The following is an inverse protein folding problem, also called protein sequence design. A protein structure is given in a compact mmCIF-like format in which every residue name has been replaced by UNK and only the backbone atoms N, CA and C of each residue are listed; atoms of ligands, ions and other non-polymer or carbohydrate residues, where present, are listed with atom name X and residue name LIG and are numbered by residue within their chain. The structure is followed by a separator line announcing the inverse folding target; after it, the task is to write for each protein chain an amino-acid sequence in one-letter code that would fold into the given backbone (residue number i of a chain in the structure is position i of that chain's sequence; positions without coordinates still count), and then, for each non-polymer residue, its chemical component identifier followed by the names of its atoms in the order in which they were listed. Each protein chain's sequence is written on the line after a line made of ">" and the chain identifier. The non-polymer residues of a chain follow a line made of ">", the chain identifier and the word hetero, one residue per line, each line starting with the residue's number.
data_IF_508584808833
#
_entry.id   IF_508584808833
#
_cell.length_a   1.000
_cell.length_b   1.000
_cell.length_c   1.000
_cell.angle_alpha   90.00
_cell.angle_beta   90.00
_cell.angle_gamma   90.00
#
_symmetry.space_group_name_H-M   'P 1'
#
loop_
_entity.id
_entity.type
_entity.pdbx_description
1 polymer ?
#
# COMPACT_ATOMS: atom_id res chain seq x y z
N UNK A 1 -0.66 32.90 33.16
CA UNK A 1 0.09 33.00 33.88
C UNK A 1 1.60 32.96 32.59
N UNK A 2 2.10 34.04 32.68
CA UNK A 2 2.86 34.55 31.70
C UNK A 2 4.24 34.14 32.85
N UNK A 3 5.30 34.15 32.16
CA UNK A 3 6.91 34.28 32.26
C UNK A 3 7.61 35.20 32.77
N UNK A 4 7.97 36.42 33.41
CA UNK A 4 8.72 37.01 34.18
C UNK A 4 10.35 36.70 33.09
N UNK A 5 10.90 38.23 32.61
CA UNK A 5 11.96 38.18 32.02
C UNK A 5 12.25 39.37 32.80
N UNK A 6 13.60 39.24 34.06
CA UNK A 6 14.04 40.63 34.05
C UNK A 6 15.88 40.38 34.01
N UNK A 7 16.63 41.06 33.54
CA UNK A 7 17.93 41.45 33.86
C UNK A 7 18.18 42.29 32.30
N UNK A 8 18.34 43.71 32.77
CA UNK A 8 19.71 44.12 33.12
C UNK A 8 20.75 44.70 32.92
N UNK A 9 21.19 45.50 32.19
CA UNK A 9 22.52 46.25 32.21
C UNK A 9 22.74 47.52 31.40
N UNK A 10 22.03 48.68 32.04
CA UNK A 10 22.95 49.56 32.52
C UNK A 10 24.32 50.25 31.16
N UNK A 11 25.02 51.59 31.61
CA UNK A 11 25.36 52.62 30.88
C UNK A 11 24.57 53.87 30.73
N UNK A 12 23.74 54.65 31.27
CA UNK A 12 24.76 55.72 32.19
C UNK A 12 25.68 56.48 31.27
N UNK A 13 25.22 57.44 30.42
CA UNK A 13 25.65 58.48 30.22
C UNK A 13 24.56 59.73 30.18
N UNK A 14 23.98 60.43 30.88
CA UNK A 14 23.34 61.36 30.88
C UNK A 14 24.37 62.33 31.43
N UNK A 15 25.47 63.33 30.81
CA UNK A 15 26.49 64.29 31.03
C UNK A 15 25.26 65.32 30.64
N UNK A 16 25.52 65.86 32.19
CA UNK A 16 24.77 66.91 32.51
C UNK A 16 25.76 68.16 31.49
N UNK A 17 25.03 69.18 30.58
CA UNK A 17 25.83 70.60 30.04
C UNK A 17 25.14 71.02 31.35
N UNK A 18 25.62 71.75 32.20
CA UNK A 18 25.18 73.22 32.97
C UNK A 18 25.47 74.35 31.73
N UNK A 19 23.68 75.29 31.68
CA UNK A 19 24.17 76.33 31.42
C UNK A 19 25.07 77.03 31.93
N UNK A 20 26.07 77.83 32.05
CA UNK A 20 26.72 79.00 32.69
C UNK A 20 25.96 80.46 32.22
N UNK A 21 24.98 80.71 33.26
CA UNK A 21 24.66 81.82 33.23
C UNK A 21 26.02 83.16 33.76
N UNK A 22 26.17 83.09 32.37
CA UNK A 22 27.57 84.09 31.84
C UNK A 22 27.28 85.55 32.48
N UNK A 23 27.85 86.13 33.30
CA UNK A 23 27.39 88.05 33.93
C UNK A 23 27.55 88.38 32.38
N UNK A 24 27.20 89.50 31.68
CA UNK A 24 28.13 90.42 30.97
C UNK A 24 29.08 91.14 31.69
N UNK A 25 30.17 91.03 31.48
CA UNK A 25 31.55 91.19 30.99
C UNK A 25 31.98 90.82 29.98
N UNK A 26 32.40 91.80 29.04
CA UNK A 26 33.09 91.96 28.03
C UNK A 26 34.88 91.67 27.94
N UNK A 27 35.49 90.62 27.77
CA UNK A 27 36.69 90.62 27.85
C UNK A 27 37.31 91.87 27.19
N UNK A 28 38.42 92.31 27.45
CA UNK A 28 39.49 92.86 26.96
C UNK A 28 39.85 93.04 25.73
N UNK A 29 39.73 93.47 24.15
CA UNK A 29 39.97 93.74 23.08
C UNK A 29 40.95 92.68 22.75
N UNK A 30 42.24 92.15 23.24
CA UNK A 30 43.40 91.68 22.94
C UNK A 30 43.32 90.18 23.49
N UNK A 31 42.03 89.60 23.93
CA UNK A 31 42.06 88.24 24.18
C UNK A 31 40.86 87.62 23.70
N UNK A 32 40.25 88.47 22.00
CA UNK A 32 39.44 87.63 21.16
C UNK A 32 39.88 86.43 20.61
N UNK A 33 41.10 86.78 20.11
CA UNK A 33 41.35 85.98 19.17
C UNK A 33 41.42 84.47 19.79
N UNK A 34 41.51 83.89 20.74
CA UNK A 34 41.47 82.80 21.55
C UNK A 34 40.33 82.40 22.08
N UNK A 35 39.36 82.97 21.71
CA UNK A 35 37.78 82.12 21.95
C UNK A 35 37.32 81.83 20.61
N UNK A 36 37.82 82.22 19.33
CA UNK A 36 37.44 82.07 17.93
C UNK A 36 37.59 80.39 17.56
N UNK A 37 38.41 79.75 18.23
CA UNK A 37 39.10 77.95 17.82
C UNK A 37 37.90 77.31 18.12
N UNK A 38 36.98 77.14 17.71
CA UNK A 38 36.65 75.84 18.54
C UNK A 38 35.97 74.75 17.85
N UNK A 39 37.38 74.21 16.61
CA UNK A 39 37.13 73.42 16.29
C UNK A 39 38.05 71.90 17.14
N UNK A 40 37.42 70.61 17.50
CA UNK A 40 38.55 70.01 18.01
C UNK A 40 39.30 69.23 17.14
N UNK A 41 40.10 69.57 17.18
CA UNK A 41 41.28 68.89 16.37
C UNK A 41 41.33 67.03 17.10
N UNK A 42 40.66 66.19 16.14
CA UNK A 42 41.40 64.62 16.20
C UNK A 42 42.14 64.42 14.97
N UNK A 43 43.15 63.58 16.07
CA UNK A 43 43.81 63.35 14.81
C UNK A 43 43.69 61.50 14.53
N UNK A 44 42.63 61.06 14.78
CA UNK A 44 42.12 60.08 14.59
C UNK A 44 41.65 59.84 13.40
N UNK A 45 42.05 59.66 12.02
CA UNK A 45 41.30 59.44 11.00
C UNK A 45 39.99 59.15 10.80
N UNK A 46 38.64 59.68 10.15
CA UNK A 46 37.65 59.45 10.40
C UNK A 46 37.65 57.93 9.88
N UNK A 47 36.99 57.20 10.60
CA UNK A 47 36.45 55.57 10.75
C UNK A 47 36.16 55.60 9.25
N UNK A 48 36.44 55.38 8.28
CA UNK A 48 35.50 54.99 7.11
C UNK A 48 34.50 53.65 7.65
N UNK A 49 33.18 53.83 7.69
CA UNK A 49 32.34 53.28 8.18
C UNK A 49 32.71 51.53 7.86
N UNK A 50 32.96 50.67 9.17
CA UNK A 50 33.20 49.43 9.26
C UNK A 50 32.56 48.49 8.65
N UNK A 51 32.29 47.63 7.18
CA UNK A 51 31.45 46.88 6.89
C UNK A 51 30.86 45.84 8.13
N UNK A 52 29.53 45.89 8.56
CA UNK A 52 28.66 44.77 9.18
C UNK A 52 28.94 43.63 8.90
N UNK A 53 29.98 42.91 9.95
CA UNK A 53 29.59 41.54 9.75
C UNK A 53 29.09 40.33 10.40
N UNK A 54 27.94 41.07 10.61
CA UNK A 54 26.99 40.03 10.61
C UNK A 54 25.63 40.35 9.46
N UNK A 55 25.92 39.11 8.28
CA UNK A 55 24.85 39.10 7.02
C UNK A 55 24.04 39.02 7.22
N UNK A 56 22.94 38.45 8.44
CA UNK A 56 21.82 37.97 8.18
C UNK A 56 20.88 39.17 9.37
N UNK A 57 21.20 40.12 9.56
CA UNK A 57 21.23 41.68 10.78
C UNK A 57 19.73 41.64 10.51
N UNK A 58 18.46 41.55 10.88
CA UNK A 58 17.25 41.84 10.85
C UNK A 58 16.87 41.60 9.74
N UNK A 59 17.42 39.95 9.62
CA UNK A 59 16.35 39.01 8.18
C UNK A 59 15.97 38.06 9.29
N UNK A 60 14.95 37.96 9.04
CA UNK A 60 13.93 36.97 9.05
C UNK A 60 12.61 36.49 8.56
N UNK A 61 12.37 34.84 7.81
CA UNK A 61 11.45 34.86 7.35
C UNK A 61 10.31 34.69 7.50
N UNK A 62 10.03 34.06 8.73
CA UNK A 62 8.61 34.21 9.74
C UNK A 62 7.83 35.36 9.79
N UNK A 63 8.98 36.94 10.07
CA UNK A 63 8.44 37.60 10.22
C UNK A 63 8.00 38.58 9.61
N UNK A 64 8.51 38.10 8.16
CA UNK A 64 8.57 39.04 6.99
C UNK A 64 9.26 39.92 6.56
N UNK A 65 10.23 39.66 7.24
CA UNK A 65 11.05 41.05 7.60
C UNK A 65 11.94 41.50 6.25
N UNK A 66 11.71 40.90 5.55
CA UNK A 66 12.19 41.10 4.00
C UNK A 66 13.73 41.22 3.83
N UNK A 67 14.43 41.55 2.56
CA UNK A 67 15.75 42.09 2.63
C UNK A 67 16.32 43.51 3.92
N UNK A 68 17.21 43.64 4.23
CA UNK A 68 17.83 44.44 4.62
C UNK A 68 17.53 45.77 3.67
N UNK A 69 17.65 46.93 4.26
CA UNK A 69 17.75 48.07 3.62
C UNK A 69 18.72 48.75 2.77
N UNK A 70 19.76 47.84 3.19
CA UNK A 70 21.24 48.13 2.55
C UNK A 70 21.45 46.74 1.21
N UNK A 71 20.83 45.94 1.22
CA UNK A 71 20.94 44.55 0.75
C UNK A 71 20.13 44.52 -0.76
N UNK A 72 20.62 45.16 -1.98
CA UNK A 72 20.18 44.78 -3.34
C UNK A 72 20.18 43.95 -3.78
N UNK A 73 19.47 42.72 -4.16
CA UNK A 73 19.43 41.75 -5.21
C UNK A 73 18.94 42.18 -6.74
N UNK A 74 19.26 41.61 -7.91
CA UNK A 74 18.86 42.12 -9.15
C UNK A 74 17.80 41.31 -9.29
N UNK A 75 16.94 40.12 -8.45
CA UNK A 75 15.52 39.79 -8.59
C UNK A 75 15.06 40.96 -7.38
N UNK A 76 13.76 41.46 -7.54
CA UNK A 76 12.95 41.90 -6.84
C UNK A 76 11.40 40.88 -6.07
N UNK A 77 10.79 41.08 -5.17
CA UNK A 77 10.07 40.57 -4.56
C UNK A 77 8.70 40.92 -5.60
N UNK A 78 8.59 42.00 -6.06
CA UNK A 78 7.76 42.04 -7.38
C UNK A 78 7.36 41.00 -8.44
N UNK A 79 8.95 40.82 -8.63
CA UNK A 79 9.17 39.94 -9.70
C UNK A 79 8.78 38.24 -9.37
N UNK A 80 8.27 37.93 -8.25
CA UNK A 80 8.44 36.22 -8.12
C UNK A 80 7.60 36.01 -9.12
N UNK A 81 7.58 35.03 -9.48
CA UNK A 81 6.49 33.97 -10.03
C UNK A 81 5.09 33.52 -9.05
N UNK A 82 4.63 34.00 -9.31
CA UNK A 82 3.42 33.08 -8.57
C UNK A 82 3.41 31.07 -8.94
N UNK A 83 3.06 31.03 -7.87
CA UNK A 83 3.25 29.10 -8.31
C UNK A 83 1.64 28.87 -8.51
N UNK A 84 1.45 28.11 -9.07
CA UNK A 84 -0.29 27.74 -9.23
C UNK A 84 -0.50 26.59 -8.47
N UNK A 85 -1.42 27.38 -7.28
CA UNK A 85 -1.82 26.73 -6.14
C UNK A 85 -3.11 25.91 -6.81
N UNK A 86 -3.67 26.32 -7.45
CA UNK A 86 -5.19 25.66 -8.05
C UNK A 86 -4.92 24.59 -8.22
N UNK A 87 -5.42 22.99 -7.76
CA UNK A 87 -4.89 21.39 -8.37
C UNK A 87 -5.60 21.41 -9.57
N UNK A 88 -6.62 21.90 -9.94
CA UNK A 88 -7.25 22.01 -11.37
C UNK A 88 -6.40 22.65 -12.28
N UNK A 89 -5.73 23.24 -12.30
CA UNK A 89 -5.12 24.39 -12.95
C UNK A 89 -3.47 23.53 -13.31
N UNK A 90 -3.51 22.65 -12.44
CA UNK A 90 -1.74 21.54 -12.20
C UNK A 90 -2.06 20.43 -13.55
N UNK A 91 -0.92 20.35 -14.10
CA UNK A 91 -1.11 19.09 -14.99
C UNK A 91 -1.20 17.90 -14.72
N UNK A 92 -2.16 17.07 -14.85
CA UNK A 92 -2.80 15.78 -14.10
C UNK A 92 -1.35 14.40 -14.79
N UNK A 93 -0.97 14.10 -13.94
CA UNK A 93 0.03 12.93 -13.66
C UNK A 93 -0.86 11.61 -14.58
N UNK A 94 -0.12 11.32 -15.99
CA UNK A 94 -0.66 10.35 -16.56
C UNK A 94 -0.20 8.75 -15.41
N UNK A 95 -1.55 8.27 -15.28
CA UNK A 95 -1.57 6.92 -14.41
C UNK A 95 -1.34 6.21 -15.47
N UNK A 96 -0.78 4.53 -15.20
CA UNK A 96 -1.58 3.93 -16.23
C UNK A 96 -2.48 3.31 -15.15
N UNK A 97 -3.51 2.76 -16.62
CA UNK A 97 -4.64 2.07 -16.08
C UNK A 97 -4.52 0.50 -15.46
N UNK A 98 -3.52 -0.12 -15.90
CA UNK A 98 -3.43 -1.67 -15.74
C UNK A 98 -2.12 -1.33 -14.70
N UNK A 99 -2.23 -0.61 -13.79
CA UNK A 99 -0.67 -0.26 -12.33
C UNK A 99 -1.47 -1.77 -11.57
N UNK A 100 -0.37 -2.02 -10.93
CA UNK A 100 -0.43 -3.60 -9.94
C UNK A 100 -1.40 -2.38 -8.77
N UNK A 101 -0.88 -1.56 -8.50
CA UNK A 101 -1.63 -0.89 -6.94
C UNK A 101 -3.18 -0.88 -7.21
N UNK A 102 -4.21 -0.94 -8.09
CA UNK A 102 -5.75 -0.80 -8.44
C UNK A 102 -5.85 -2.36 -7.69
N UNK A 103 -5.42 -3.21 -7.71
CA UNK A 103 -5.29 -4.50 -6.72
C UNK A 103 -5.76 -4.37 -5.62
N UNK A 104 -6.05 -3.12 -5.01
CA UNK A 104 -6.00 -3.09 -3.74
C UNK A 104 -7.41 -1.98 -3.62
N UNK A 105 -7.98 -1.58 -4.99
CA UNK A 105 -9.12 -0.58 -4.58
C UNK A 105 -10.45 -1.53 -5.26
N UNK A 106 -11.94 -0.86 -5.02
CA UNK A 106 -12.91 -2.00 -5.81
C UNK A 106 -12.37 -1.57 -7.50
N UNK A 107 -13.28 -2.44 -7.79
CA UNK A 107 -13.47 -3.11 -9.65
C UNK A 107 -13.67 -1.47 -10.05
N UNK A 108 -14.53 -0.49 -9.58
CA UNK A 108 -15.00 0.85 -9.68
C UNK A 108 -14.52 1.94 -9.56
N UNK A 109 -12.99 1.23 -9.32
CA UNK A 109 -11.57 2.80 -9.09
C UNK A 109 -12.26 3.52 -7.90
N UNK A 110 -12.97 3.25 -6.99
CA UNK A 110 -13.67 4.49 -6.13
C UNK A 110 -12.56 3.73 -4.42
N UNK A 111 -12.27 4.80 -3.74
CA UNK A 111 -11.85 4.67 -2.53
C UNK A 111 -12.49 3.64 -1.36
N UNK A 112 -13.70 3.60 -1.57
CA UNK A 112 -14.25 2.68 -0.63
C UNK A 112 -15.59 2.09 -1.02
N UNK A 113 -15.74 0.85 -1.11
CA UNK A 113 -16.68 -0.02 -1.45
C UNK A 113 -18.03 0.73 -0.62
N UNK A 114 -19.65 0.44 -1.43
CA UNK A 114 -20.81 0.63 -0.70
C UNK A 114 -20.89 -0.25 0.20
N UNK A 115 -21.73 -0.33 1.30
CA UNK A 115 -22.65 -1.02 1.74
C UNK A 115 -23.12 -1.97 1.31
N UNK A 116 -23.70 -2.16 0.26
CA UNK A 116 -24.35 -2.95 -0.72
C UNK A 116 -23.73 -3.53 -1.47
N UNK A 117 -22.70 -3.17 -2.22
CA UNK A 117 -21.66 -3.70 -2.67
C UNK A 117 -20.99 -4.70 -1.76
N UNK A 118 -20.74 -4.17 -0.64
CA UNK A 118 -19.82 -5.68 0.71
C UNK A 118 -20.65 -6.10 1.01
N UNK A 119 -22.21 -6.32 1.08
CA UNK A 119 -23.16 -6.92 1.72
C UNK A 119 -23.01 -8.05 0.31
N UNK A 120 -23.11 -7.65 -0.82
CA UNK A 120 -23.51 -8.56 -1.60
C UNK A 120 -22.23 -9.56 -1.80
N UNK A 121 -21.92 -10.82 -1.08
CA UNK A 121 -21.12 -11.57 -1.24
C UNK A 121 -21.94 -13.05 -0.78
N UNK A 122 -21.69 -14.06 -1.55
CA UNK A 122 -21.84 -15.35 -1.69
C UNK A 122 -21.42 -15.89 0.38
N UNK A 123 -21.67 -17.51 0.44
CA UNK A 123 -21.64 -18.47 1.32
C UNK A 123 -19.42 -18.55 1.23
N UNK A 124 -19.07 -18.86 2.32
CA UNK A 124 -18.12 -19.41 2.27
C UNK A 124 -17.94 -21.03 1.86
N UNK A 125 -16.90 -21.01 1.18
CA UNK A 125 -16.33 -23.19 0.85
C UNK A 125 -16.67 -23.63 1.70
N UNK A 126 -17.22 -24.61 1.31
CA UNK A 126 -16.64 -25.91 2.48
C UNK A 126 -15.85 -26.73 2.65
N UNK A 127 -15.96 -27.75 3.47
CA UNK A 127 -14.46 -28.40 3.15
C UNK A 127 -14.85 -29.76 2.13
N UNK A 128 -15.81 -30.22 1.89
CA UNK A 128 -16.50 -31.28 1.05
C UNK A 128 -16.13 -31.11 -0.45
N UNK A 129 -16.52 -29.43 -0.59
CA UNK A 129 -16.80 -28.52 -2.38
C UNK A 129 -14.89 -28.70 -2.28
N UNK A 130 -13.58 -28.75 -1.51
CA UNK A 130 -12.34 -28.42 -1.54
C UNK A 130 -11.91 -29.70 -1.62
N UNK A 131 -12.26 -30.53 -1.10
CA UNK A 131 -11.69 -32.08 -1.01
C UNK A 131 -11.62 -32.51 -2.32
N UNK A 132 -12.66 -31.96 -3.30
CA UNK A 132 -12.72 -32.46 -4.78
C UNK A 132 -11.59 -31.58 -5.37
N UNK A 133 -10.97 -29.98 -5.09
CA UNK A 133 -9.86 -29.95 -5.98
C UNK A 133 -8.22 -29.57 -6.00
N UNK A 134 -7.59 -30.43 -6.81
CA UNK A 134 -5.88 -30.08 -7.02
C UNK A 134 -5.48 -29.14 -6.12
N UNK A 135 -4.03 -29.34 -5.69
CA UNK A 135 -3.50 -28.69 -4.85
C UNK A 135 -3.17 -26.94 -5.65
N UNK A 136 -2.88 -27.27 -7.16
CA UNK A 136 -2.50 -25.99 -7.65
C UNK A 136 -3.48 -25.01 -7.69
N UNK A 137 -4.78 -25.20 -7.83
CA UNK A 137 -6.42 -25.01 -7.42
C UNK A 137 -6.62 -23.92 -6.20
N UNK A 138 -6.00 -25.11 -5.06
CA UNK A 138 -6.34 -24.64 -3.23
C UNK A 138 -5.23 -23.20 -3.25
N UNK A 139 -4.08 -23.71 -3.92
CA UNK A 139 -2.97 -22.46 -3.81
C UNK A 139 -3.48 -20.96 -4.27
N UNK A 140 -4.13 -21.17 -5.68
CA UNK A 140 -4.54 -20.13 -6.25
C UNK A 140 -5.67 -19.43 -5.26
N UNK A 141 -6.46 -20.33 -5.19
CA UNK A 141 -7.77 -19.50 -4.30
C UNK A 141 -7.03 -18.71 -3.27
N UNK A 142 -5.84 -19.59 -2.16
CA UNK A 142 -5.90 -19.00 -1.11
C UNK A 142 -5.21 -17.36 -1.26
N UNK A 143 -4.48 -17.84 -2.25
CA UNK A 143 -3.57 -15.95 -2.78
C UNK A 143 -5.18 -15.19 -3.54
N UNK A 144 -6.44 -15.39 -3.92
CA UNK A 144 -7.59 -14.65 -4.09
C UNK A 144 -7.86 -14.64 -2.97
N UNK A 145 -8.55 -15.13 -1.98
CA UNK A 145 -8.59 -15.14 -0.53
C UNK A 145 -7.78 -14.12 -0.02
N UNK A 146 -6.61 -13.88 0.26
CA UNK A 146 -5.54 -12.76 0.52
C UNK A 146 -5.52 -11.89 0.16
N UNK A 147 -5.78 -11.65 -1.43
CA UNK A 147 -5.66 -10.24 -2.19
C UNK A 147 -7.19 -9.81 -1.44
N UNK A 148 -8.22 -10.50 -1.42
CA UNK A 148 -9.89 -10.20 -0.85
C UNK A 148 -9.58 -9.24 0.24
N UNK A 149 -8.67 -10.03 1.40
CA UNK A 149 -8.84 -9.30 2.83
C UNK A 149 -7.87 -8.42 2.61
N UNK A 150 -6.72 -7.98 1.80
CA UNK A 150 -5.93 -6.87 1.87
C UNK A 150 -6.53 -5.49 1.37
N UNK A 151 -7.79 -6.26 0.34
CA UNK A 151 -8.46 -4.86 -0.53
C UNK A 151 -9.51 -4.34 0.29
N UNK A 152 -10.20 -5.34 1.29
CA UNK A 152 -11.21 -5.01 2.53
C UNK A 152 -10.49 -4.39 3.38
N UNK A 153 -9.44 -4.96 3.87
CA UNK A 153 -8.52 -4.15 5.02
C UNK A 153 -7.90 -2.72 4.57
N UNK A 154 -7.91 -2.75 2.88
CA UNK A 154 -7.75 -1.30 2.53
C UNK A 154 -8.70 0.11 2.86
N UNK A 155 -9.68 -0.81 2.14
CA UNK A 155 -11.29 -0.31 2.65
C UNK A 155 -11.59 0.96 3.97
N UNK A 156 -11.01 -0.65 4.88
CA UNK A 156 -11.42 -0.30 6.22
C UNK A 156 -11.01 1.16 7.15
N UNK A 157 -9.79 0.59 6.71
CA UNK A 157 -8.85 1.94 6.88
C UNK A 157 -8.99 3.31 6.42
N UNK A 158 -9.25 3.35 5.31
CA UNK A 158 -9.65 4.37 4.79
C UNK A 158 -11.49 4.85 4.99
N UNK A 159 -12.03 3.86 5.55
CA UNK A 159 -13.31 4.13 6.30
C UNK A 159 -13.06 4.78 7.37
N UNK A 160 -12.35 4.21 8.09
CA UNK A 160 -11.94 4.74 9.16
C UNK A 160 -11.39 6.34 9.55
N UNK A 161 -10.30 6.53 8.31
CA UNK A 161 -9.86 7.87 7.93
C UNK A 161 -10.92 8.91 7.63
N UNK A 162 -12.14 8.74 7.11
CA UNK A 162 -12.90 9.14 6.67
C UNK A 162 -14.36 9.66 7.52
N UNK A 163 -14.46 8.44 8.14
CA UNK A 163 -15.71 8.78 9.45
C UNK A 163 -14.87 9.30 10.63
N UNK A 164 -13.69 9.63 11.12
CA UNK A 164 -13.79 10.28 11.98
C UNK A 164 -13.84 10.08 13.06
N UNK A 165 -14.47 10.65 14.10
CA UNK A 165 -14.93 10.24 15.87
C UNK A 165 -16.01 9.43 15.63
N UNK A 166 -16.98 9.85 14.66
CA UNK A 166 -18.25 8.94 14.41
C UNK A 166 -18.86 7.74 14.11
N UNK A 167 -17.59 7.42 13.30
CA UNK A 167 -17.69 6.07 12.59
C UNK A 167 -18.38 6.18 11.01
N UNK A 168 -18.32 5.53 10.04
CA UNK A 168 -18.69 5.58 8.77
C UNK A 168 -19.49 3.79 9.07
N UNK A 169 -20.73 3.84 7.95
CA UNK A 169 -21.60 2.75 7.96
C UNK A 169 -20.80 1.39 6.93
N UNK A 170 -21.05 0.46 7.06
CA UNK A 170 -20.36 -0.78 6.12
C UNK A 170 -19.23 -1.46 6.92
N UNK A 171 -19.02 -1.00 8.19
CA UNK A 171 -18.06 -1.70 9.09
C UNK A 171 -18.66 -3.43 9.21
N UNK A 172 -19.82 -3.51 9.38
CA UNK A 172 -20.84 -4.75 10.05
C UNK A 172 -20.31 -5.42 8.89
N UNK A 173 -20.89 -5.16 7.56
CA UNK A 173 -20.84 -5.48 6.12
C UNK A 173 -19.36 -6.10 5.66
N UNK A 174 -18.85 -5.38 5.55
CA UNK A 174 -16.94 -5.80 5.64
C UNK A 174 -16.61 -6.65 6.52
N UNK A 175 -16.78 -6.57 7.61
CA UNK A 175 -16.86 -7.86 8.91
C UNK A 175 -17.18 -9.14 8.30
N UNK A 176 -18.49 -9.26 7.99
CA UNK A 176 -19.15 -10.39 7.53
C UNK A 176 -18.12 -11.29 6.39
N UNK A 177 -17.80 -10.39 5.53
CA UNK A 177 -17.51 -10.61 4.02
C UNK A 177 -15.91 -10.77 4.76
N UNK A 178 -15.10 -10.74 5.39
CA UNK A 178 -14.21 -11.05 6.05
C UNK A 178 -14.03 -12.13 6.22
N UNK A 179 -14.82 -12.61 7.55
CA UNK A 179 -15.33 -13.43 8.31
C UNK A 179 -15.58 -14.83 7.37
N UNK A 180 -16.63 -14.50 5.95
CA UNK A 180 -16.70 -15.70 5.44
C UNK A 180 -14.81 -16.51 4.45
N UNK A 181 -14.46 -14.77 3.98
CA UNK A 181 -13.38 -15.37 3.28
C UNK A 181 -11.91 -16.28 4.70
N UNK A 182 -12.59 -15.67 5.56
CA UNK A 182 -11.20 -16.55 6.90
C UNK A 182 -11.76 -18.17 7.13
N UNK A 183 -13.51 -18.07 7.06
CA UNK A 183 -14.26 -19.46 6.62
C UNK A 183 -13.29 -20.44 5.63
N UNK A 184 -13.41 -19.99 4.53
CA UNK A 184 -12.58 -20.70 2.88
C UNK A 184 -11.08 -21.10 3.67
N UNK A 185 -10.29 -19.89 3.90
CA UNK A 185 -9.01 -20.09 4.75
C UNK A 185 -8.70 -21.38 4.99
N UNK A 186 -9.62 -21.24 6.36
CA UNK A 186 -9.53 -22.35 7.49
C UNK A 186 -9.81 -23.48 6.59
N UNK A 187 -11.04 -23.66 6.16
CA UNK A 187 -11.77 -24.84 5.11
C UNK A 187 -10.61 -25.45 4.22
N UNK A 188 -9.51 -24.54 3.42
CA UNK A 188 -8.51 -25.14 3.04
C UNK A 188 -7.17 -25.52 3.72
N UNK A 189 -6.82 -24.97 4.95
CA UNK A 189 -5.96 -25.42 5.47
C UNK A 189 -6.24 -27.02 6.64
N UNK A 190 -7.62 -27.14 6.75
CA UNK A 190 -8.38 -28.17 7.19
C UNK A 190 -7.83 -29.47 5.82
N UNK A 191 -7.84 -29.58 4.49
CA UNK A 191 -8.04 -30.21 3.79
C UNK A 191 -6.86 -30.71 3.54
N UNK A 192 -5.84 -29.61 3.20
CA UNK A 192 -4.37 -29.59 2.82
C UNK A 192 -4.11 -30.76 4.29
N UNK A 193 -4.14 -29.91 5.70
CA UNK A 193 -3.42 -31.34 7.03
C UNK A 193 -4.48 -32.92 6.84
N UNK A 194 -5.82 -32.40 6.14
CA UNK A 194 -6.60 -34.30 6.45
C UNK A 194 -5.89 -35.03 5.13
N UNK A 195 -5.76 -34.35 3.94
CA UNK A 195 -5.04 -35.21 3.02
C UNK A 195 -3.42 -35.55 3.15
N UNK A 196 -2.44 -34.54 3.94
CA UNK A 196 -1.10 -35.41 4.35
C UNK A 196 -1.63 -36.53 5.81
N UNK A 197 -2.39 -36.68 6.44
CA UNK A 197 -2.47 -37.41 7.40
C UNK A 197 -3.19 -38.48 6.79
N UNK A 198 -4.01 -38.58 5.95
CA UNK A 198 -4.59 -39.51 5.08
C UNK A 198 -4.13 -40.38 3.97
N UNK A 199 -3.09 -39.62 3.66
CA UNK A 199 -1.53 -39.98 2.71
C UNK A 199 -0.59 -40.47 3.71
N UNK A 200 -0.17 -40.28 4.65
CA UNK A 200 0.69 -41.19 5.83
C UNK A 200 -0.18 -42.20 6.33
N UNK A 201 -1.05 -42.00 6.38
CA UNK A 201 -1.83 -43.35 6.91
C UNK A 201 -1.96 -44.56 6.35
N UNK A 202 -2.37 -44.02 4.64
CA UNK A 202 -2.45 -44.99 3.65
C UNK A 202 -0.84 -45.69 2.93
N UNK A 203 0.43 -44.91 3.29
CA UNK A 203 1.50 -45.03 3.43
C UNK A 203 2.01 -46.06 3.95
N UNK A 204 1.65 -45.72 5.15
CA UNK A 204 2.04 -46.68 6.43
C UNK A 204 1.47 -48.28 6.12
N UNK A 205 -0.18 -48.59 5.89
CA UNK A 205 -0.88 -49.21 5.69
C UNK A 205 0.03 -49.91 4.57
N UNK A 206 -0.28 -49.19 3.29
CA UNK A 206 0.68 -49.85 2.16
C UNK A 206 2.11 -50.80 1.94
N UNK A 207 2.92 -50.07 3.14
CA UNK A 207 4.35 -50.88 3.63
C UNK A 207 3.38 -52.32 4.25
N UNK A 208 1.99 -52.19 5.03
CA UNK A 208 2.14 -53.90 5.38
C UNK A 208 2.00 -54.47 4.38
N UNK A 209 1.42 -54.13 3.52
CA UNK A 209 -0.15 -54.30 2.66
C UNK A 209 1.12 -55.33 1.55
N UNK A 210 0.44 -56.79 1.24
CA UNK A 210 1.66 -57.61 0.04
C UNK A 210 1.05 -56.76 -1.29
N UNK A 211 -0.33 -56.54 -1.40
CA UNK A 211 -0.57 -56.31 -2.54
C UNK A 211 0.28 -54.71 -3.50
N UNK A 212 0.82 -54.40 -2.15
CA UNK A 212 1.55 -52.90 -2.64
C UNK A 212 2.50 -53.14 -2.73
N UNK A 213 3.67 -52.72 -3.67
CA UNK A 213 4.82 -52.67 -3.90
C UNK A 213 5.12 -50.70 -3.85
N UNK A 214 5.44 -50.13 -2.54
CA UNK A 214 5.86 -48.95 -3.02
C UNK A 214 7.40 -48.53 -3.42
N UNK A 215 8.39 -49.63 -3.59
CA UNK A 215 9.66 -49.25 -4.44
C UNK A 215 9.35 -49.86 -6.13
N UNK A 216 8.34 -49.68 -6.52
CA UNK A 216 8.22 -50.18 -7.43
C UNK A 216 8.93 -49.40 -9.04
N UNK A 217 9.68 -49.70 -9.85
CA UNK A 217 9.70 -48.11 -10.37
C UNK A 217 8.62 -48.36 -11.68
N UNK A 218 7.71 -47.37 -11.88
CA UNK A 218 6.63 -46.59 -12.67
C UNK A 218 7.01 -46.03 -13.54
N UNK A 219 8.21 -45.36 -13.34
CA UNK A 219 8.80 -44.92 -15.17
C UNK A 219 9.39 -46.00 -15.85
N UNK A 220 9.98 -47.13 -14.79
CA UNK A 220 10.55 -48.32 -15.80
C UNK A 220 9.46 -49.15 -16.47
N UNK A 221 7.98 -49.42 -16.33
CA UNK A 221 6.83 -49.70 -16.68
C UNK A 221 6.61 -50.74 -15.06
N UNK A 222 7.05 -50.99 -14.15
CA UNK A 222 6.61 -51.47 -13.17
C UNK A 222 5.43 -51.55 -12.68
N UNK A 223 4.03 -52.46 -12.08
CA UNK A 223 3.23 -52.08 -11.51
C UNK A 223 3.11 -51.92 -9.94
N UNK A 224 2.99 -50.59 -9.73
CA UNK A 224 3.07 -50.23 -7.65
C UNK A 224 1.94 -50.99 -7.33
N UNK A 225 1.15 -51.69 -7.90
CA UNK A 225 -0.19 -52.76 -7.19
C UNK A 225 0.03 -54.05 -8.07
N UNK A 226 -0.17 -54.86 -6.92
CA UNK A 226 -0.42 -56.07 -8.04
C UNK A 226 -1.53 -56.77 -6.80
N UNK A 227 -2.51 -57.00 -7.79
CA UNK A 227 -3.66 -57.42 -6.92
C UNK A 227 -3.53 -59.24 -6.56
N UNK A 228 -3.85 -59.64 -5.30
CA UNK A 228 -3.99 -61.07 -5.05
C UNK A 228 -4.85 -61.49 -6.04
N UNK A 229 -4.12 -62.75 -6.42
CA UNK A 229 -5.29 -63.85 -7.28
C UNK A 229 -5.57 -64.08 -5.72
N UNK A 230 -7.29 -63.77 -5.78
CA UNK A 230 -8.44 -64.93 -4.70
C UNK A 230 -8.40 -65.86 -5.48
N UNK A 231 -7.77 -66.98 -4.58
CA UNK A 231 -8.13 -68.22 -5.07
C UNK A 231 -9.70 -68.70 -5.49
N UNK A 232 -9.75 -68.70 -6.74
CA UNK A 232 -11.48 -68.51 -7.17
C UNK A 232 -12.16 -69.71 -6.69
N UNK A 233 -12.90 -69.18 -5.76
CA UNK A 233 -14.43 -69.76 -5.43
C UNK A 233 -14.95 -69.58 -6.80
N UNK A 234 -14.68 -70.93 -7.66
CA UNK A 234 -15.60 -71.31 -8.93
C UNK A 234 -17.00 -71.79 -8.60
N UNK A 235 -17.60 -70.11 -8.95
CA UNK A 235 -19.26 -70.75 -8.60
C UNK A 235 -19.73 -71.82 -9.82
N UNK A 236 -19.55 -72.91 -9.34
CA UNK A 236 -19.69 -73.73 -10.42
C UNK A 236 -21.20 -73.85 -10.82
N UNK A 237 -21.40 -73.07 -11.81
CA UNK A 237 -22.36 -72.54 -12.50
C UNK A 237 -22.56 -74.56 -13.12
N UNK A 238 -23.20 -75.37 -12.74
CA UNK A 238 -23.61 -76.76 -13.70
C UNK A 238 -23.29 -76.55 -15.04
N UNK A 239 -22.12 -77.65 -15.51
CA UNK A 239 -22.02 -78.38 -16.06
C UNK A 239 -23.71 -78.86 -16.98
N UNK A 240 -24.50 -78.45 -17.98
CA UNK A 240 -25.51 -79.65 -18.73
C UNK A 240 -25.85 -78.65 -19.70
N UNK A 241 -25.63 -78.76 -20.79
CA UNK A 241 -25.97 -78.36 -22.26
C UNK A 241 -25.82 -77.20 -22.92
N UNK A 242 -24.65 -77.04 -23.33
CA UNK A 242 -25.57 -76.61 -25.22
C UNK A 242 -24.30 -76.96 -26.31
N UNK A 243 -24.35 -78.00 -26.83
CA UNK A 243 -23.70 -78.69 -28.07
C UNK A 243 -24.00 -77.60 -29.33
N UNK A 244 -23.86 -76.60 -29.85
CA UNK A 244 -23.87 -76.51 -31.02
C UNK A 244 -23.29 -74.98 -30.99
N UNK A 245 -21.81 -74.86 -32.08
CA UNK A 245 -22.33 -74.18 -33.26
C UNK A 245 -20.40 -74.08 -34.25
N UNK A 246 -20.02 -74.41 -34.79
CA UNK A 246 -18.67 -73.85 -35.62
C UNK A 246 -17.96 -72.83 -35.15
N UNK A 247 -16.45 -72.37 -35.55
CA UNK A 247 -15.73 -71.14 -35.55
C UNK A 247 -15.51 -71.13 -36.82
N UNK A 248 -16.35 -70.04 -37.22
CA UNK A 248 -16.22 -69.23 -38.86
C UNK A 248 -17.19 -68.47 -39.12
N UNK A 249 -17.50 -67.43 -38.36
CA UNK A 249 -17.59 -65.93 -38.94
C UNK A 249 -17.14 -64.84 -38.71
N UNK A 250 -15.90 -63.98 -39.22
CA UNK A 250 -15.66 -62.84 -38.67
C UNK A 250 -16.57 -61.85 -38.97
N UNK A 251 -16.53 -60.46 -38.00
CA UNK A 251 -16.94 -59.44 -38.00
C UNK A 251 -17.17 -58.62 -39.14
N UNK A 252 -18.77 -58.61 -39.79
CA UNK A 252 -17.97 -56.96 -40.49
C UNK A 252 -17.91 -56.10 -40.28
N UNK A 253 -17.04 -54.65 -41.12
CA UNK A 253 -16.80 -53.73 -40.81
C UNK A 253 -18.13 -53.00 -40.44
N UNK A 254 -17.70 -51.28 -39.80
CA UNK A 254 -18.84 -50.56 -39.50
C UNK A 254 -18.75 -49.72 -40.32
N UNK A 255 -20.11 -49.50 -40.64
CA UNK A 255 -21.16 -48.72 -41.54
C UNK A 255 -20.78 -46.88 -41.34
N UNK A 256 -20.42 -46.09 -42.50
CA UNK A 256 -20.55 -45.26 -42.43
C UNK A 256 -21.44 -44.44 -42.25
N UNK A 257 -21.49 -43.24 -41.58
CA UNK A 257 -22.74 -42.38 -41.13
C UNK A 257 -22.78 -41.47 -42.34
N UNK A 258 -23.98 -41.31 -43.09
CA UNK A 258 -24.26 -40.45 -44.32
C UNK A 258 -25.09 -39.43 -43.53
N UNK A 259 -24.47 -37.98 -43.67
CA UNK A 259 -25.27 -37.03 -42.68
C UNK A 259 -26.14 -36.36 -43.54
N UNK A 260 -27.36 -36.22 -43.14
CA UNK A 260 -28.64 -35.83 -44.22
C UNK A 260 -28.71 -34.46 -43.69
N UNK A 261 -28.26 -33.38 -44.29
CA UNK A 261 -28.68 -32.20 -44.41
C UNK A 261 -30.20 -31.81 -45.47
N UNK A 262 -31.19 -30.96 -44.71
CA UNK A 262 -32.20 -30.65 -44.99
C UNK A 262 -33.13 -30.74 -44.73
N UNK A 263 -33.59 -29.18 -43.70
CA UNK A 263 -34.51 -28.44 -43.50
C UNK A 263 -34.43 -27.09 -43.36
N UNK A 264 -35.78 -26.70 -44.26
CA UNK A 264 -35.84 -25.70 -44.89
C UNK A 264 -37.24 -25.36 -44.07
N UNK A 265 -37.12 -24.11 -43.55
CA UNK A 265 -38.72 -23.70 -43.03
C UNK A 265 -38.84 -22.13 -42.61
N UNK A 266 -39.70 -21.68 -43.91
CA UNK A 266 -40.18 -19.81 -43.80
C UNK A 266 -41.24 -20.16 -42.98
N UNK A 267 -41.34 -19.47 -42.05
CA UNK A 267 -41.91 -18.40 -42.15
C UNK A 267 -42.26 -17.30 -41.11
#
# INVERSE_FOLDING_TARGET
>A
MPPTMHCTSSSILRSALLTPTRATTSPPAFLLPAFDQTSPFSSSAPCSARKDHNRNRGVSALRHTGLGKNQRLSVRLANLPQPVLDPLRRSAVKVDENHGLWGFFPKERTRISTPEESNMHGRAWTVQELRGKDWDDLHRLWWVCVREKNRIATTEVERKRLGGRFGMYGDHESGQRVAEVKGTMRCIKFVLTERWYAWENAREAGMEDPEVDLYADVDGGERAYLPQEEGGETLSLGSEDDARTHPSQGLPPPVASTVSSEARVRV
#
